data_IF_500899642459
#
_entry.id   IF_500899642459
#
_cell.length_a   1.000
_cell.length_b   1.000
_cell.length_c   1.000
_cell.angle_alpha   90.00
_cell.angle_beta   90.00
_cell.angle_gamma   90.00
#
_symmetry.space_group_name_H-M   'P 1'
#
loop_
_entity.id
_entity.type
_entity.pdbx_description
1 polymer ?
#
# COMPACT_ATOMS: atom_id res chain seq x y z
N UNK A 1 -20.51 -14.16 15.12
CA UNK A 1 -20.31 -13.65 13.42
C UNK A 1 -19.47 -14.50 12.96
N UNK A 2 -19.82 -15.72 12.04
CA UNK A 2 -18.29 -16.28 11.18
C UNK A 2 -18.29 -15.72 10.44
N UNK A 3 -16.36 -15.70 10.73
CA UNK A 3 -15.62 -15.24 10.00
C UNK A 3 -16.03 -16.04 8.14
N UNK A 4 -16.55 -15.93 7.29
CA UNK A 4 -16.04 -16.37 5.64
C UNK A 4 -14.83 -16.70 5.74
N UNK A 5 -14.82 -18.41 5.65
CA UNK A 5 -13.64 -18.86 4.67
C UNK A 5 -13.28 -18.62 3.50
N UNK A 6 -11.82 -17.75 3.39
CA UNK A 6 -11.58 -17.64 1.60
C UNK A 6 -10.59 -18.04 1.83
N UNK A 7 -10.86 -18.51 0.53
CA UNK A 7 -10.05 -19.99 -0.07
C UNK A 7 -9.12 -19.09 -1.32
N UNK A 8 -9.90 -18.07 -1.70
CA UNK A 8 -9.25 -17.26 -2.92
C UNK A 8 -7.44 -16.91 -2.81
N UNK A 9 -6.53 -17.36 -3.26
CA UNK A 9 -5.45 -17.04 -3.19
C UNK A 9 -5.21 -15.60 -4.47
N UNK A 10 -4.29 -14.70 -3.57
CA UNK A 10 -3.85 -13.75 -4.88
C UNK A 10 -2.62 -13.54 -5.07
N UNK A 11 -1.74 -13.33 -5.96
CA UNK A 11 0.01 -13.12 -6.22
C UNK A 11 -0.29 -11.51 -6.47
N UNK A 12 0.73 -10.92 -5.78
CA UNK A 12 1.11 -9.37 -6.04
C UNK A 12 2.20 -9.66 -6.75
N UNK A 13 2.45 -9.17 -8.37
CA UNK A 13 3.41 -8.90 -8.75
C UNK A 13 4.11 -7.28 -8.47
N UNK A 14 4.94 -7.10 -8.13
CA UNK A 14 6.15 -5.87 -7.60
C UNK A 14 6.06 -5.72 -6.30
N UNK A 15 7.28 -5.81 -5.81
CA UNK A 15 7.69 -5.60 -4.37
C UNK A 15 7.96 -3.52 -4.03
N UNK A 16 7.40 -3.07 -5.01
CA UNK A 16 7.53 -1.30 -4.26
C UNK A 16 6.35 -0.92 -3.23
N UNK A 17 6.12 -0.04 -3.18
CA UNK A 17 5.18 0.74 -1.66
C UNK A 17 3.87 0.21 -2.22
N UNK A 18 3.54 0.29 -3.65
CA UNK A 18 1.96 -0.24 -4.22
C UNK A 18 1.69 -1.82 -3.58
N UNK A 19 2.24 -2.07 -4.13
CA UNK A 19 2.70 -4.10 -4.03
C UNK A 19 2.52 -4.32 -2.57
N UNK A 20 3.44 -3.68 -1.50
CA UNK A 20 3.65 -4.33 -0.38
C UNK A 20 2.30 -3.31 0.03
N UNK A 21 1.92 -2.57 0.07
CA UNK A 21 0.11 -2.38 0.67
C UNK A 21 -0.54 -2.93 0.00
N UNK A 22 -1.07 -3.54 -1.34
CA UNK A 22 -1.46 -4.23 -1.85
C UNK A 22 -1.58 -5.92 -0.97
N UNK A 23 -0.71 -6.38 -0.78
CA UNK A 23 -0.32 -7.46 -0.43
C UNK A 23 -1.02 -7.38 1.28
N UNK A 24 -0.12 -6.31 1.94
CA UNK A 24 -0.85 -5.78 3.69
C UNK A 24 -2.24 -5.74 3.77
N UNK A 25 -2.82 -5.27 3.28
CA UNK A 25 -4.34 -5.32 2.73
C UNK A 25 -5.35 -6.21 2.75
N UNK A 26 -5.02 -7.09 1.69
CA UNK A 26 -5.34 -8.13 1.41
C UNK A 26 -5.12 -9.16 2.92
N UNK A 27 -3.75 -9.33 3.20
CA UNK A 27 -3.35 -9.88 4.38
C UNK A 27 -4.16 -9.91 5.08
N UNK A 28 -4.52 -8.33 5.33
CA UNK A 28 -5.31 -8.29 6.99
C UNK A 28 -6.63 -8.69 6.77
N UNK A 29 -7.63 -8.58 5.47
CA UNK A 29 -8.63 -9.26 4.95
C UNK A 29 -8.78 -10.44 4.82
N UNK A 30 -7.78 -10.93 5.37
CA UNK A 30 -7.50 -12.78 5.29
C UNK A 30 -7.55 -13.69 4.31
N UNK A 31 -6.71 -13.21 2.87
CA UNK A 31 -6.81 -13.38 2.02
C UNK A 31 -5.14 -14.45 1.93
N UNK A 32 -5.12 -15.32 1.60
CA UNK A 32 -3.76 -15.89 1.13
C UNK A 32 -3.12 -15.28 0.04
N UNK A 33 -1.58 -14.32 0.27
CA UNK A 33 -1.42 -13.44 -0.45
C UNK A 33 0.31 -14.41 -0.91
N UNK A 34 0.50 -14.29 -2.26
CA UNK A 34 1.63 -14.32 -2.80
C UNK A 34 2.22 -13.20 -3.21
N UNK A 35 3.92 -12.83 -2.57
CA UNK A 35 4.32 -11.31 -2.75
C UNK A 35 5.39 -11.78 -3.88
N UNK A 36 5.30 -11.78 -5.43
CA UNK A 36 6.63 -11.71 -6.06
C UNK A 36 7.76 -10.34 -6.72
N UNK A 37 8.58 -10.67 -6.34
CA UNK A 37 9.46 -9.25 -6.85
C UNK A 37 10.61 -9.67 -7.66
N UNK A 38 11.42 -8.91 -8.73
CA UNK A 38 12.08 -9.60 -9.67
C UNK A 38 13.41 -9.03 -8.36
N UNK A 39 13.30 -8.18 -7.85
CA UNK A 39 14.31 -7.98 -7.27
C UNK A 39 14.13 -7.73 -5.21
N UNK A 40 15.14 -7.88 -4.80
CA UNK A 40 14.64 -8.07 -3.15
C UNK A 40 13.74 -6.31 -2.49
N UNK A 41 12.74 -6.75 -2.12
CA UNK A 41 12.05 -5.56 -2.23
C UNK A 41 11.92 -3.98 -1.55
N UNK A 42 13.55 -4.16 -1.09
CA UNK A 42 13.87 -2.59 -0.62
C UNK A 42 14.54 -1.95 -1.41
N UNK A 43 15.06 -2.87 -2.55
CA UNK A 43 15.90 -1.87 -3.63
C UNK A 43 14.95 -1.54 -4.91
N UNK A 44 13.19 -1.93 -4.74
CA UNK A 44 12.22 -1.18 -5.89
C UNK A 44 12.39 0.13 -5.73
N UNK A 45 12.46 0.87 -6.61
CA UNK A 45 12.23 2.44 -7.62
C UNK A 45 11.80 3.50 -6.58
N UNK A 46 11.26 3.31 -5.46
CA UNK A 46 9.78 3.84 -4.88
C UNK A 46 10.92 4.12 -3.53
N UNK A 47 12.07 3.54 -3.24
CA UNK A 47 13.22 3.33 -2.30
C UNK A 47 13.64 5.03 -2.46
N UNK A 48 13.46 5.31 -4.12
CA UNK A 48 14.44 6.71 -5.00
C UNK A 48 13.46 7.83 -3.77
N UNK A 49 12.32 7.88 -3.70
CA UNK A 49 11.28 8.92 -3.45
C UNK A 49 12.25 9.77 -3.07
N UNK A 50 11.89 11.47 -2.60
CA UNK A 50 12.95 12.21 -2.00
C UNK A 50 11.82 13.22 -1.43
N UNK A 51 10.94 13.97 -2.55
CA UNK A 51 9.97 14.65 -1.86
C UNK A 51 8.71 14.36 -0.46
N UNK A 52 8.12 13.72 -1.06
CA UNK A 52 7.41 13.08 -0.10
C UNK A 52 5.67 12.75 -0.62
N UNK A 53 4.78 12.25 0.36
CA UNK A 53 3.73 12.09 -0.84
C UNK A 53 2.35 13.49 -0.14
N UNK A 54 2.09 13.74 -0.68
CA UNK A 54 0.82 15.33 -0.56
C UNK A 54 -0.60 14.90 0.22
N UNK A 55 -0.76 15.63 1.46
CA UNK A 55 -2.52 15.32 1.86
C UNK A 55 -2.41 16.56 2.29
N UNK A 56 -3.85 16.97 2.31
CA UNK A 56 -4.31 17.98 2.83
C UNK A 56 -4.76 17.46 4.18
N UNK A 57 -4.11 17.31 5.29
CA UNK A 57 -4.29 17.48 6.99
C UNK A 57 -4.36 18.44 7.68
N UNK A 58 -4.05 20.14 6.68
CA UNK A 58 -3.99 20.63 7.80
C UNK A 58 -3.15 20.88 8.87
N UNK A 59 -1.69 20.23 8.56
CA UNK A 59 -0.96 19.82 9.68
C UNK A 59 -0.18 21.05 10.40
N UNK A 60 -0.70 22.09 9.16
CA UNK A 60 0.28 23.43 9.53
C UNK A 60 -0.73 24.57 10.04
N UNK A 61 -1.85 24.17 10.00
CA UNK A 61 -2.69 25.35 10.46
C UNK A 61 -3.13 26.07 9.68
N UNK A 62 -2.79 26.04 8.05
CA UNK A 62 -3.13 26.69 6.54
C UNK A 62 -4.69 26.97 6.09
N UNK A 63 -4.96 25.74 6.60
CA UNK A 63 -6.74 25.71 6.36
C UNK A 63 -7.01 24.98 5.09
N UNK A 64 -6.45 24.04 4.87
CA UNK A 64 -5.56 23.38 3.80
C UNK A 64 -7.03 22.51 3.32
N UNK A 65 -7.53 22.40 2.58
CA UNK A 65 -8.70 21.40 1.92
C UNK A 65 -8.53 20.95 0.54
N UNK A 66 -9.50 19.78 0.50
CA UNK A 66 -9.70 19.63 -1.05
C UNK A 66 -9.82 19.78 -2.01
N UNK A 67 -10.38 21.40 -1.77
CA UNK A 67 -11.37 22.05 -3.00
C UNK A 67 -10.49 22.92 -3.34
N UNK A 68 -8.94 23.28 -2.91
CA UNK A 68 -8.09 23.83 -3.09
C UNK A 68 -7.12 23.74 -3.59
N UNK A 69 -6.85 22.43 -4.16
CA UNK A 69 -6.13 21.48 -4.68
C UNK A 69 -6.57 20.70 -5.63
#
# INVERSE_FOLDING_TARGET
MAKKKINQRVVVVGGGVAGLFAAMRLAEKGYPVDLFSLFPVKRSHTACAQGGINACMDTKGERDTKWQH
#
